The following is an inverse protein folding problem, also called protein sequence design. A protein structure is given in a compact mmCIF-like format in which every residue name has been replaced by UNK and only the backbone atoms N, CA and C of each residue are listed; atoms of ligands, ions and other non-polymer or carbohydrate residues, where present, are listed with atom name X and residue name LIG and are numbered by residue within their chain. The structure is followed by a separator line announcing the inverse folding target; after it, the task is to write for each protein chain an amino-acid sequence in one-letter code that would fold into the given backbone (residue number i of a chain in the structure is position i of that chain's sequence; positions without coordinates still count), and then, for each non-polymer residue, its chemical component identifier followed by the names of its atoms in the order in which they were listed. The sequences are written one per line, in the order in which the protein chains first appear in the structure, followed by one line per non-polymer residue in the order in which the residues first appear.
data_IF_456297725413
#
_entry.id   IF_456297725413
#
_cell.length_a   1.000
_cell.length_b   1.000
_cell.length_c   1.000
_cell.angle_alpha   90.00
_cell.angle_beta   90.00
_cell.angle_gamma   90.00
#
_symmetry.space_group_name_H-M   'P 1'
#
loop_
_entity.id
_entity.type
_entity.pdbx_description
1 polymer ?
#
# COMPACT_ATOMS: atom_id res chain seq x y z
N UNK A 1 18.58 -1.41 6.15
CA UNK A 1 19.09 -2.53 4.90
C UNK A 1 18.55 -2.84 3.93
N UNK A 2 17.11 -2.73 3.80
CA UNK A 2 16.15 -3.29 2.76
C UNK A 2 15.13 -1.75 2.63
N UNK A 3 14.93 -0.73 3.35
CA UNK A 3 14.31 0.09 2.78
C UNK A 3 14.98 1.03 1.88
N UNK A 4 16.55 1.21 2.85
CA UNK A 4 17.25 1.88 2.35
C UNK A 4 18.29 1.71 0.71
N UNK A 5 17.97 -0.11 0.56
CA UNK A 5 17.92 -0.40 -0.92
C UNK A 5 17.32 0.03 -2.03
N UNK A 6 15.54 0.02 -1.58
CA UNK A 6 14.96 0.39 -2.32
C UNK A 6 14.60 1.76 -2.65
N UNK A 7 14.92 2.64 -1.69
CA UNK A 7 14.85 4.09 -1.87
C UNK A 7 16.26 4.43 -2.83
N UNK A 8 17.00 3.74 -2.83
CA UNK A 8 18.22 3.95 -3.98
C UNK A 8 18.05 3.74 -5.36
N UNK A 9 17.02 1.90 -5.32
CA UNK A 9 17.00 1.72 -6.50
C UNK A 9 15.60 2.20 -7.29
N UNK A 10 14.94 3.02 -6.85
CA UNK A 10 13.57 3.56 -7.03
C UNK A 10 13.29 4.80 -7.01
N UNK A 11 14.14 5.58 -5.96
CA UNK A 11 13.82 6.82 -5.63
C UNK A 11 13.21 6.92 -4.26
N UNK A 12 13.07 7.73 -3.66
CA UNK A 12 12.47 8.10 -2.08
C UNK A 12 11.19 8.41 -2.20
N UNK A 13 10.32 9.04 -3.15
CA UNK A 13 9.19 9.34 -4.05
C UNK A 13 8.86 8.23 -4.28
N UNK A 14 9.18 7.44 -4.67
CA UNK A 14 8.51 6.04 -5.27
C UNK A 14 8.64 4.51 -4.51
N UNK A 15 8.77 4.69 -3.26
CA UNK A 15 9.21 3.72 -2.35
C UNK A 15 7.99 4.04 -1.37
N UNK A 16 6.87 3.30 -1.14
CA UNK A 16 5.85 3.17 -0.06
C UNK A 16 6.03 2.11 0.86
N UNK A 17 6.32 3.21 1.97
CA UNK A 17 6.69 1.93 3.55
C UNK A 17 5.36 1.65 3.55
N UNK A 18 4.77 0.44 3.66
CA UNK A 18 3.55 -0.08 3.95
C UNK A 18 3.88 -0.86 5.92
N UNK A 19 5.21 -0.55 6.23
CA UNK A 19 5.13 -1.72 7.15
C UNK A 19 5.14 -0.18 8.71
N UNK A 20 3.71 -0.85 8.77
CA UNK A 20 3.46 -0.37 10.21
C UNK A 20 1.84 -0.36 10.17
N UNK A 21 1.33 -0.09 11.85
CA UNK A 21 -0.16 -0.16 11.96
C UNK A 21 -0.74 0.68 11.56
N UNK A 22 -1.83 0.67 10.51
CA UNK A 22 -2.35 1.70 9.67
C UNK A 22 -4.04 0.76 9.74
N UNK A 23 -4.68 1.89 8.92
CA UNK A 23 -6.52 1.07 8.91
C UNK A 23 -6.56 -0.37 8.49
N UNK A 24 -5.44 -0.75 7.84
CA UNK A 24 -6.16 -2.16 7.26
C UNK A 24 -5.24 -3.31 8.25
N UNK A 25 -4.10 -3.04 8.70
CA UNK A 25 -3.37 -3.94 9.10
C UNK A 25 -3.31 -3.81 11.15
N UNK A 26 -4.08 -2.76 11.02
CA UNK A 26 -4.73 -2.70 12.99
C UNK A 26 -5.52 -4.01 13.43
N UNK A 27 -6.14 -4.08 12.34
CA UNK A 27 -7.51 -5.09 12.70
C UNK A 27 -6.62 -6.30 11.39
N UNK A 28 -6.44 -7.64 12.32
CA UNK A 28 -5.69 -8.63 12.01
C UNK A 28 -6.76 -9.38 11.05
N UNK A 29 -8.00 -9.13 11.09
CA UNK A 29 -9.30 -9.80 10.03
C UNK A 29 -9.11 -9.58 8.54
N UNK A 30 -7.77 -8.17 8.30
CA UNK A 30 -8.05 -7.82 7.04
C UNK A 30 -6.90 -8.51 6.76
N UNK A 31 -6.20 -9.41 7.13
CA UNK A 31 -5.10 -10.16 6.86
C UNK A 31 -5.77 -11.00 5.65
N UNK A 32 -4.68 -11.16 4.77
CA UNK A 32 -5.30 -12.43 3.05
C UNK A 32 -4.97 -13.93 4.42
N UNK A 33 -6.26 -14.83 4.50
CA UNK A 33 -6.35 -16.24 4.31
C UNK A 33 -6.69 -16.81 3.02
N UNK A 34 -5.94 -17.76 2.53
CA UNK A 34 -6.64 -18.57 1.80
C UNK A 34 -8.54 -18.78 1.43
N UNK A 35 -9.20 -19.31 2.50
CA UNK A 35 -10.29 -19.61 2.92
C UNK A 35 -11.10 -17.88 2.36
N UNK A 36 -10.40 -16.68 2.43
CA UNK A 36 -10.94 -15.86 3.19
C UNK A 36 -10.54 -14.31 2.39
N UNK A 37 -11.17 -14.06 1.35
CA UNK A 37 -10.57 -13.38 0.49
C UNK A 37 -11.59 -12.01 0.79
N UNK A 38 -11.01 -10.70 1.32
CA UNK A 38 -11.42 -9.62 1.38
C UNK A 38 -11.68 -8.73 0.75
N UNK A 39 -12.63 -8.92 -0.56
CA UNK A 39 -12.55 -7.91 -1.58
C UNK A 39 -13.11 -6.40 -1.38
N UNK A 40 -13.65 -5.89 -0.34
CA UNK A 40 -13.17 -4.61 0.30
C UNK A 40 -12.39 -3.69 0.78
N UNK A 41 -11.25 -4.90 1.41
CA UNK A 41 -9.79 -3.93 1.72
C UNK A 41 -9.13 -4.19 0.63
N UNK A 42 -9.03 -4.93 -0.55
CA UNK A 42 -8.51 -4.52 -2.01
C UNK A 42 -9.10 -3.70 -2.83
N UNK A 43 -10.64 -3.37 -2.74
CA UNK A 43 -10.54 -2.02 -3.24
C UNK A 43 -10.67 -0.76 -2.81
N UNK A 44 -10.42 -0.49 -1.27
CA UNK A 44 -9.67 0.81 -0.80
C UNK A 44 -8.35 0.90 -1.02
N UNK A 45 -7.62 -0.49 -1.01
CA UNK A 45 -6.28 -0.14 -1.15
C UNK A 45 -5.92 0.38 -2.80
N UNK A 46 -6.89 -0.34 -3.86
CA UNK A 46 -7.00 0.23 -5.36
C UNK A 46 -7.06 1.85 -5.60
N UNK A 47 -7.98 2.34 -4.50
CA UNK A 47 -8.82 3.60 -4.63
C UNK A 47 -7.73 4.11 -4.26
N UNK A 48 -6.66 4.64 -2.73
CA UNK A 48 -6.00 4.88 -2.69
C UNK A 48 -5.05 5.37 -3.83
N UNK A 49 -4.51 3.89 -4.19
CA UNK A 49 -3.09 4.16 -5.44
C UNK A 49 -3.83 5.03 -6.20
N UNK A 50 -4.78 4.66 -6.92
CA UNK A 50 -5.45 5.48 -7.76
C UNK A 50 -6.05 7.11 -7.58
N UNK A 51 -6.23 7.70 -6.65
CA UNK A 51 -6.07 8.68 -6.23
C UNK A 51 -4.81 9.63 -5.90
N UNK A 52 -3.82 8.82 -5.40
CA UNK A 52 -2.55 9.05 -5.75
C UNK A 52 -1.83 9.30 -7.01
N UNK A 53 -2.30 8.55 -8.29
CA UNK A 53 -2.16 8.58 -9.32
C UNK A 53 -2.61 9.36 -10.35
N UNK A 54 -3.61 9.70 -10.24
CA UNK A 54 -4.26 11.09 -10.74
C UNK A 54 -3.82 12.45 -10.50
N UNK A 55 -3.10 12.43 -8.99
CA UNK A 55 -2.31 13.83 -8.59
C UNK A 55 -1.14 13.93 -9.01
N UNK A 56 -0.42 12.77 -9.57
CA UNK A 56 0.41 12.68 -10.27
C UNK A 56 0.53 12.79 -12.20
N UNK A 57 -0.61 12.52 -12.26
CA UNK A 57 -0.97 12.80 -13.85
C UNK A 57 -1.80 14.29 -14.18
N UNK A 58 -2.37 15.08 -13.44
CA UNK A 58 -2.53 16.27 -13.28
C UNK A 58 -1.18 17.42 -12.74
N UNK A 59 -0.09 16.85 -12.54
CA UNK A 59 0.86 17.59 -12.41
C UNK A 59 1.77 18.24 -13.32
#
# INVERSE_FOLDING_TARGET
MDLEYLENVFGEDNVFDFLGINTFTQDYTNYYDDSHYRPHVAREIMKKYMENNLTLYIK
#
